data_IF_843173167221
#
_entry.id   IF_843173167221
#
_cell.length_a   1.000
_cell.length_b   1.000
_cell.length_c   1.000
_cell.angle_alpha   90.00
_cell.angle_beta   90.00
_cell.angle_gamma   90.00
#
_symmetry.space_group_name_H-M   'P 1'
#
loop_
_entity.id
_entity.type
_entity.pdbx_description
1 polymer ?
#
# COMPACT_ATOMS: atom_id res chain seq x y z
N UNK A 1 27.41 -19.74 -20.03
CA UNK A 1 26.91 -18.66 -18.63
C UNK A 1 26.89 -17.24 -19.20
N UNK A 2 27.50 -17.12 -20.10
CA UNK A 2 27.41 -15.30 -21.09
C UNK A 2 26.31 -15.34 -21.39
N UNK A 3 25.02 -16.29 -21.62
CA UNK A 3 24.11 -16.14 -21.96
C UNK A 3 22.79 -15.26 -21.64
N UNK A 4 23.06 -15.36 -20.40
CA UNK A 4 22.20 -14.94 -19.64
C UNK A 4 22.68 -13.62 -19.37
N UNK A 5 21.73 -12.54 -18.97
CA UNK A 5 21.97 -11.14 -18.22
C UNK A 5 22.72 -11.18 -17.34
N UNK A 6 23.81 -10.15 -17.00
CA UNK A 6 24.95 -9.53 -16.60
C UNK A 6 24.42 -9.92 -14.85
N UNK A 7 23.05 -9.29 -14.39
CA UNK A 7 22.50 -9.24 -13.13
C UNK A 7 22.03 -10.98 -12.49
N UNK A 8 21.52 -11.12 -13.51
CA UNK A 8 21.49 -13.02 -13.78
C UNK A 8 22.28 -14.07 -13.55
N UNK A 9 23.46 -13.80 -13.95
CA UNK A 9 25.14 -14.22 -13.71
C UNK A 9 25.24 -13.92 -12.46
N UNK A 10 24.77 -12.70 -12.15
CA UNK A 10 25.53 -12.35 -10.25
C UNK A 10 24.60 -12.71 -9.12
N UNK A 11 23.31 -12.68 -9.58
CA UNK A 11 22.57 -13.80 -8.69
C UNK A 11 22.62 -15.23 -8.71
N UNK A 12 23.07 -15.87 -9.79
CA UNK A 12 23.98 -16.80 -9.51
C UNK A 12 24.74 -17.56 -9.08
N UNK A 13 25.90 -16.44 -9.34
CA UNK A 13 27.63 -16.37 -8.38
C UNK A 13 27.22 -16.28 -7.16
N UNK A 14 26.62 -15.26 -6.42
CA UNK A 14 26.10 -15.07 -5.30
C UNK A 14 25.40 -16.52 -4.64
N UNK A 15 24.40 -16.83 -4.88
CA UNK A 15 23.58 -17.87 -4.93
C UNK A 15 24.43 -18.63 -4.16
N UNK A 16 25.00 -19.44 -5.33
CA UNK A 16 26.12 -20.31 -5.15
C UNK A 16 26.97 -20.48 -3.89
N UNK A 17 27.78 -19.35 -3.92
CA UNK A 17 28.84 -19.16 -3.09
C UNK A 17 27.91 -18.96 -1.35
N UNK A 18 26.87 -18.73 -1.68
CA UNK A 18 25.91 -18.81 0.07
C UNK A 18 25.73 -20.41 -0.05
N UNK A 19 26.46 -21.38 -1.20
CA UNK A 19 26.00 -22.84 -0.81
C UNK A 19 24.55 -23.23 -0.87
N UNK A 20 23.67 -22.19 -1.61
CA UNK A 20 22.32 -22.68 -1.93
C UNK A 20 22.04 -23.38 -3.28
N UNK A 21 21.60 -24.22 -3.85
CA UNK A 21 21.44 -24.67 -5.00
C UNK A 21 20.11 -24.33 -6.07
N UNK A 22 18.82 -23.38 -5.25
CA UNK A 22 17.74 -23.15 -5.81
C UNK A 22 18.10 -21.64 -5.71
N UNK A 23 17.71 -20.89 -7.33
CA UNK A 23 17.55 -19.89 -7.35
C UNK A 23 15.88 -19.28 -8.05
N UNK A 24 15.40 -18.48 -7.93
CA UNK A 24 13.78 -18.43 -8.33
C UNK A 24 14.43 -16.74 -8.59
N UNK A 25 13.57 -16.94 -9.66
CA UNK A 25 13.57 -15.10 -10.77
C UNK A 25 12.28 -14.55 -11.85
N UNK A 26 11.64 -14.14 -11.24
CA UNK A 26 10.51 -13.86 -11.49
C UNK A 26 10.29 -13.98 -13.07
N UNK A 27 10.88 -13.74 -14.22
CA UNK A 27 11.35 -13.23 -15.49
C UNK A 27 12.21 -14.76 -16.27
N UNK A 28 12.01 -15.36 -15.05
CA UNK A 28 12.76 -17.03 -15.63
C UNK A 28 11.33 -17.95 -14.65
N UNK A 29 11.12 -18.16 -13.95
CA UNK A 29 10.20 -18.98 -13.44
C UNK A 29 8.79 -18.49 -13.31
N UNK A 30 8.27 -17.80 -13.93
CA UNK A 30 6.94 -17.24 -14.32
C UNK A 30 6.65 -16.77 -15.98
N UNK A 31 5.75 -17.69 -16.41
CA UNK A 31 5.24 -17.81 -18.17
C UNK A 31 4.88 -16.46 -18.29
N UNK A 32 5.92 -15.52 -19.13
CA UNK A 32 4.87 -14.00 -18.94
C UNK A 32 3.94 -13.76 -20.62
N UNK A 33 4.11 -14.65 -21.42
CA UNK A 33 3.37 -14.57 -22.44
C UNK A 33 2.03 -15.68 -22.12
N UNK A 34 1.99 -16.33 -20.85
CA UNK A 34 0.56 -17.45 -20.50
C UNK A 34 0.05 -16.18 -19.39
N UNK A 35 -1.11 -15.66 -19.73
CA UNK A 35 -2.14 -14.95 -18.64
C UNK A 35 -2.53 -15.87 -17.70
N UNK A 36 -2.93 -17.59 -17.81
CA UNK A 36 -3.26 -17.39 -16.50
C UNK A 36 -2.27 -18.59 -15.55
N UNK A 37 -0.80 -18.68 -16.11
CA UNK A 37 0.33 -18.86 -15.56
C UNK A 37 0.77 -17.56 -14.88
N UNK A 38 0.86 -16.37 -14.97
CA UNK A 38 1.08 -14.92 -14.59
C UNK A 38 0.16 -14.75 -13.49
N UNK A 39 -1.01 -15.16 -13.49
CA UNK A 39 -2.75 -15.25 -12.78
C UNK A 39 -2.17 -16.10 -11.48
N UNK A 40 -1.60 -17.20 -11.74
CA UNK A 40 -1.60 -18.44 -10.81
C UNK A 40 -0.02 -18.10 -9.68
N UNK A 41 1.13 -17.67 -10.73
CA UNK A 41 2.32 -17.01 -9.41
C UNK A 41 1.96 -15.83 -9.00
N UNK A 42 1.52 -14.69 -9.90
CA UNK A 42 1.27 -14.03 -9.34
C UNK A 42 0.55 -13.95 -7.63
N UNK A 43 0.01 -14.70 -7.59
CA UNK A 43 -1.00 -15.05 -6.48
C UNK A 43 -0.06 -15.98 -5.33
N UNK A 44 1.24 -16.89 -5.64
CA UNK A 44 1.77 -17.49 -5.31
C UNK A 44 3.01 -16.20 -4.40
N UNK A 45 3.39 -15.21 -5.42
CA UNK A 45 4.16 -14.01 -4.86
C UNK A 45 4.68 -14.23 -3.38
N UNK A 46 3.55 -14.00 -2.30
CA UNK A 46 3.68 -14.11 -1.28
C UNK A 46 4.18 -15.38 -0.51
N UNK A 47 4.15 -16.45 -1.37
CA UNK A 47 4.77 -17.48 -0.90
C UNK A 47 5.71 -17.24 -0.85
N UNK A 48 6.33 -17.56 -2.25
CA UNK A 48 7.84 -17.28 -2.96
C UNK A 48 8.64 -16.23 -1.66
N UNK A 49 8.46 -15.18 -1.44
CA UNK A 49 9.30 -14.45 -1.00
C UNK A 49 9.37 -14.58 0.70
N UNK A 50 8.32 -14.67 1.13
CA UNK A 50 8.19 -15.45 2.18
C UNK A 50 8.88 -17.14 2.66
N UNK A 51 8.76 -17.60 1.76
CA UNK A 51 9.85 -18.96 2.09
C UNK A 51 11.08 -18.75 1.39
N UNK A 52 11.57 -18.06 0.92
CA UNK A 52 12.65 -17.36 0.59
C UNK A 52 14.06 -18.11 1.68
N UNK A 53 14.77 -18.31 1.52
CA UNK A 53 16.04 -18.74 2.68
C UNK A 53 16.36 -17.00 2.88
N UNK A 54 16.59 -16.60 1.59
CA UNK A 54 17.01 -14.89 1.33
C UNK A 54 16.70 -14.20 0.06
N UNK A 55 16.57 -13.16 0.49
CA UNK A 55 16.05 -12.06 -1.17
C UNK A 55 17.37 -11.78 -1.37
N UNK A 56 17.71 -11.69 -2.95
CA UNK A 56 18.68 -10.87 -3.46
C UNK A 56 18.02 -9.36 -3.86
N UNK A 57 18.76 -8.23 -3.46
CA UNK A 57 18.07 -6.41 -4.28
C UNK A 57 19.55 -6.10 -4.71
N UNK A 58 19.29 -6.16 -5.74
CA UNK A 58 20.65 -5.71 -6.88
C UNK A 58 19.97 -4.13 -6.85
N UNK A 59 20.18 -3.55 -5.61
CA UNK A 59 20.00 -2.10 -5.84
C UNK A 59 20.49 -1.13 -6.39
N UNK A 60 21.83 -1.31 -7.14
CA UNK A 60 22.81 -0.36 -7.87
C UNK A 60 22.57 -0.84 -9.38
N UNK A 61 21.49 -1.70 -9.63
CA UNK A 61 21.58 -2.65 -11.05
C UNK A 61 20.33 -1.44 -11.38
N UNK A 62 20.33 -0.88 -12.34
CA UNK A 62 19.61 -0.03 -13.06
C UNK A 62 18.65 -1.65 -14.22
N UNK A 63 18.66 -2.33 -14.37
CA UNK A 63 18.33 -2.97 -15.39
C UNK A 63 18.90 -4.33 -15.38
N UNK A 64 18.64 -5.83 -16.21
CA UNK A 64 19.10 -6.90 -16.10
C UNK A 64 20.60 -7.12 -16.86
N UNK A 65 20.77 -5.94 -17.71
CA UNK A 65 22.52 -5.94 -18.38
C UNK A 65 23.50 -5.99 -17.38
N UNK A 66 22.94 -4.85 -16.31
CA UNK A 66 23.90 -3.86 -15.15
C UNK A 66 24.82 -5.13 -14.45
N UNK A 67 24.50 -5.63 -13.98
CA UNK A 67 24.31 -6.64 -12.85
C UNK A 67 24.74 -5.68 -11.55
N UNK A 68 25.17 -6.51 -10.48
CA UNK A 68 25.14 -5.78 -8.86
C UNK A 68 26.50 -6.22 -8.61
N UNK A 69 27.51 -6.84 -8.83
CA UNK A 69 28.54 -7.27 -8.21
C UNK A 69 29.79 -6.13 -9.08
N UNK A 70 29.42 -5.35 -9.16
CA UNK A 70 30.40 -3.71 -9.68
C UNK A 70 31.64 -3.50 -8.94
N UNK A 71 32.83 -3.05 -9.02
CA UNK A 71 33.43 -2.68 -8.50
C UNK A 71 33.30 -1.30 -7.41
N UNK A 72 33.60 -1.38 -5.94
CA UNK A 72 33.38 -0.27 -5.46
C UNK A 72 34.01 1.12 -5.46
N UNK A 73 33.33 2.17 -5.09
CA UNK A 73 34.20 3.66 -5.06
C UNK A 73 35.10 3.36 -3.97
N UNK A 74 36.18 4.12 -4.47
CA UNK A 74 37.35 4.48 -3.40
C UNK A 74 36.43 5.33 -2.23
N UNK A 75 37.09 5.06 -1.28
CA UNK A 75 36.80 5.74 0.40
C UNK A 75 37.93 6.49 0.70
N UNK A 76 37.89 7.62 0.94
CA UNK A 76 38.73 8.52 1.59
C UNK A 76 38.69 8.08 2.92
N UNK A 77 40.28 8.24 3.13
CA UNK A 77 40.59 7.41 4.50
C UNK A 77 42.21 7.81 4.67
N UNK A 78 42.18 8.60 6.13
CA UNK A 78 43.46 8.91 6.90
C UNK A 78 43.92 8.05 7.36
N UNK A 79 45.50 7.69 7.72
CA UNK A 79 46.31 6.90 8.40
C UNK A 79 46.24 7.93 10.00
N UNK A 80 45.82 7.74 10.77
CA UNK A 80 46.69 8.23 11.74
C UNK A 80 47.80 7.26 12.54
N UNK A 81 48.79 7.24 12.93
CA UNK A 81 49.83 7.31 13.75
C UNK A 81 49.76 7.45 14.63
N UNK A 82 50.12 6.30 15.98
CA UNK A 82 50.29 6.66 17.15
C UNK A 82 51.67 5.50 17.31
N UNK A 83 51.84 5.99 18.80
CA UNK A 83 52.80 4.80 19.11
C UNK A 83 52.12 3.65 19.51
N UNK A 84 51.10 3.68 19.60
CA UNK A 84 50.14 2.07 20.23
C UNK A 84 49.83 1.05 19.02
N UNK A 85 50.23 1.87 17.69
CA UNK A 85 49.76 1.63 15.74
C UNK A 85 49.16 2.34 15.19
N UNK A 86 49.04 1.92 13.79
CA UNK A 86 47.90 2.95 13.10
C UNK A 86 46.37 2.56 13.13
N UNK A 87 45.76 3.91 13.09
CA UNK A 87 44.16 3.67 12.89
C UNK A 87 43.61 4.46 11.68
N UNK A 88 42.72 4.01 10.99
CA UNK A 88 42.13 4.36 9.78
C UNK A 88 40.91 5.35 10.00
N UNK A 89 41.00 6.05 9.76
CA UNK A 89 39.74 6.90 9.47
C UNK A 89 39.12 7.50 8.08
N UNK A 90 37.86 6.64 8.10
CA UNK A 90 37.57 6.48 6.94
C UNK A 90 35.77 6.84 6.46
N UNK A 91 35.70 7.90 5.62
CA UNK A 91 33.75 8.30 5.43
C UNK A 91 33.32 7.38 6.21
N UNK A 92 32.09 8.05 6.63
CA UNK A 92 30.85 7.15 6.90
C UNK A 92 30.10 6.75 5.61
N UNK A 93 29.92 5.40 5.39
CA UNK A 93 29.02 5.11 4.39
C UNK A 93 27.63 4.60 4.88
N UNK A 94 27.36 4.13 6.30
CA UNK A 94 25.90 3.96 6.80
C UNK A 94 24.71 4.73 6.47
N UNK A 95 24.65 4.51 5.19
CA UNK A 95 23.23 5.27 5.08
C UNK A 95 21.96 4.25 4.25
N UNK A 96 21.42 3.64 5.18
CA UNK A 96 20.63 2.97 4.20
C UNK A 96 19.20 3.45 3.95
N UNK A 97 18.53 4.22 4.43
CA UNK A 97 17.88 5.03 3.86
C UNK A 97 17.87 5.98 2.34
N UNK A 98 19.17 6.60 2.46
CA UNK A 98 19.62 6.76 1.01
C UNK A 98 19.79 5.88 -0.34
N UNK A 99 20.97 4.73 0.39
CA UNK A 99 21.38 3.70 -0.58
C UNK A 99 19.97 2.63 -0.80
N UNK A 100 19.45 2.36 0.12
CA UNK A 100 18.10 1.51 -0.50
C UNK A 100 16.65 2.14 -0.41
N UNK A 101 16.13 2.85 0.73
CA UNK A 101 14.99 3.07 0.54
C UNK A 101 14.52 4.34 -0.05
N UNK A 102 15.07 4.97 -0.55
CA UNK A 102 15.14 6.10 -1.56
C UNK A 102 15.81 5.88 -2.95
N UNK A 103 16.49 4.60 -2.92
CA UNK A 103 16.94 3.96 -4.29
C UNK A 103 16.23 3.53 -5.40
N UNK A 104 16.35 3.57 -6.52
CA UNK A 104 15.31 3.22 -8.10
C UNK A 104 14.60 1.98 -7.65
N UNK A 105 15.25 0.71 -7.16
CA UNK A 105 14.60 -0.46 -7.16
C UNK A 105 13.22 -0.05 -5.93
N UNK A 106 13.00 0.87 -4.78
CA UNK A 106 12.13 0.90 -3.80
C UNK A 106 11.32 1.68 -4.63
N UNK A 107 11.62 1.99 -5.95
CA UNK A 107 10.32 3.62 -6.22
C UNK A 107 9.27 2.25 -7.03
N UNK A 108 9.61 0.91 -7.19
CA UNK A 108 8.34 0.02 -7.93
C UNK A 108 7.50 -0.30 -6.80
N UNK A 109 6.29 -0.83 -7.34
CA UNK A 109 5.25 -0.69 -6.58
C UNK A 109 5.32 -2.46 -6.10
N UNK A 110 5.64 -3.27 -6.85
CA UNK A 110 5.97 -4.77 -6.67
C UNK A 110 6.98 -4.76 -5.57
N UNK A 111 8.26 -4.19 -5.34
CA UNK A 111 9.53 -4.28 -4.61
C UNK A 111 8.38 -4.04 -3.10
N UNK A 112 8.05 -3.56 -2.69
CA UNK A 112 7.09 -3.44 -1.34
C UNK A 112 6.87 -4.23 -1.14
N UNK A 113 5.88 -5.60 -1.99
CA UNK A 113 5.67 -6.72 -1.52
C UNK A 113 6.73 -8.09 -1.45
N UNK A 114 7.72 -7.77 -2.08
CA UNK A 114 8.78 -8.79 -1.91
C UNK A 114 9.57 -8.05 -0.10
N UNK A 115 10.14 -7.21 -0.44
CA UNK A 115 10.73 -6.45 0.42
C UNK A 115 10.05 -6.82 1.91
N UNK A 116 8.70 -6.79 2.21
CA UNK A 116 8.11 -6.61 3.15
C UNK A 116 7.69 -8.04 3.58
N UNK A 117 7.39 -9.09 2.66
CA UNK A 117 7.59 -10.81 2.63
C UNK A 117 8.57 -11.24 2.93
N UNK A 118 9.87 -11.06 2.56
CA UNK A 118 10.95 -11.40 2.69
C UNK A 118 11.82 -11.42 3.79
N UNK A 119 11.68 -12.56 4.72
CA UNK A 119 12.63 -12.89 5.99
C UNK A 119 13.91 -12.09 5.85
N UNK A 120 14.45 -12.70 4.90
CA UNK A 120 15.97 -11.80 5.03
C UNK A 120 16.02 -11.29 3.49
N UNK A 121 16.77 -10.39 3.83
CA UNK A 121 17.70 -9.49 2.11
C UNK A 121 18.70 -8.99 2.14
N UNK A 122 19.01 -9.26 1.24
CA UNK A 122 20.71 -9.05 1.02
C UNK A 122 20.42 -7.45 0.16
N UNK A 123 20.76 -6.40 0.00
CA UNK A 123 20.98 -5.76 -0.59
C UNK A 123 22.57 -5.11 -1.25
N UNK A 124 22.38 -5.29 -2.34
CA UNK A 124 24.03 -5.09 -3.24
C UNK A 124 23.53 -3.22 -3.83
N UNK A 125 24.21 -2.39 -2.93
CA UNK A 125 24.21 -1.00 -3.08
C UNK A 125 25.47 -0.54 -3.56
N UNK A 126 25.77 1.04 -4.51
CA UNK A 126 26.72 1.21 -4.75
C UNK A 126 27.89 1.09 -4.12
N UNK A 127 27.95 2.04 -2.67
CA UNK A 127 28.66 1.97 -1.58
C UNK A 127 29.17 0.13 -0.87
N UNK A 128 28.25 -0.17 -0.50
CA UNK A 128 28.31 -1.43 0.28
C UNK A 128 26.83 -2.52 0.07
N UNK A 129 27.30 -3.32 0.76
CA UNK A 129 26.18 -4.41 1.11
C UNK A 129 25.44 -4.63 2.27
N UNK A 130 24.02 -4.25 2.28
CA UNK A 130 23.40 -4.28 3.42
C UNK A 130 22.50 -6.04 3.73
N UNK A 131 22.25 -6.08 5.06
CA UNK A 131 21.48 -7.31 5.83
C UNK A 131 20.30 -6.51 6.03
N UNK A 132 19.35 -6.74 5.32
CA UNK A 132 17.98 -6.23 6.46
C UNK A 132 17.36 -7.94 7.01
N UNK A 133 17.19 -8.07 8.32
CA UNK A 133 16.03 -8.63 8.83
C UNK A 133 15.40 -8.81 9.60
N UNK A 134 14.70 -9.50 10.43
CA UNK A 134 13.38 -9.26 11.84
C UNK A 134 14.12 -8.56 13.05
N UNK A 135 15.84 -8.16 13.03
CA UNK A 135 16.58 -8.05 13.72
C UNK A 135 17.04 -6.45 13.77
N UNK A 136 16.13 -5.87 12.20
CA UNK A 136 17.27 -5.19 11.98
C UNK A 136 18.02 -4.55 10.59
N UNK A 137 18.97 -3.74 10.33
CA UNK A 137 19.51 -3.92 8.95
C UNK A 137 21.10 -4.10 9.82
N UNK A 138 22.12 -4.24 9.08
CA UNK A 138 23.73 -4.52 9.14
C UNK A 138 24.21 -3.92 7.79
N UNK A 139 25.10 -2.57 7.87
CA UNK A 139 25.93 -2.54 7.22
C UNK A 139 27.47 -3.84 7.13
N UNK A 140 28.33 -3.28 6.20
CA UNK A 140 29.24 -3.92 6.26
C UNK A 140 30.85 -3.58 7.41
N UNK A 141 30.56 -2.48 7.76
CA UNK A 141 30.66 -1.63 8.66
C UNK A 141 30.66 -2.56 10.12
N UNK A 142 29.72 -3.68 10.26
CA UNK A 142 28.55 -3.97 11.34
C UNK A 142 27.71 -3.03 12.30
N UNK A 143 27.63 -2.06 11.59
CA UNK A 143 26.67 -1.36 12.25
C UNK A 143 25.56 -1.39 12.27
N UNK A 144 24.68 -1.30 13.31
CA UNK A 144 23.51 -1.69 13.64
C UNK A 144 22.60 -0.60 13.03
N UNK A 145 21.46 -0.32 12.13
CA UNK A 145 20.78 0.48 12.19
C UNK A 145 19.67 -0.02 12.32
N UNK A 146 18.99 0.86 13.36
CA UNK A 146 17.54 0.79 13.66
C UNK A 146 16.68 1.75 12.77
N UNK A 147 16.11 1.34 12.08
CA UNK A 147 14.84 2.16 11.56
C UNK A 147 13.15 1.80 11.96
N UNK A 148 12.80 2.76 12.76
CA UNK A 148 11.47 2.07 13.32
C UNK A 148 9.96 2.33 12.28
N UNK A 149 10.62 2.84 10.90
CA UNK A 149 9.63 2.43 9.88
C UNK A 149 9.80 1.55 8.98
N UNK A 150 11.25 1.42 8.91
CA UNK A 150 11.59 -0.17 8.42
C UNK A 150 11.36 -1.62 8.89
N UNK A 151 11.57 -1.19 10.78
CA UNK A 151 11.25 -2.54 11.17
C UNK A 151 10.06 -2.97 11.64
N UNK A 152 9.09 -2.69 10.03
CA UNK A 152 7.61 -2.84 10.32
C UNK A 152 8.21 -4.07 9.04
N UNK A 153 8.30 -3.33 7.45
CA UNK A 153 8.54 -4.29 6.21
C UNK A 153 9.79 -5.01 6.89
N UNK A 154 10.94 -4.71 7.60
CA UNK A 154 11.82 -5.69 8.10
C UNK A 154 11.57 -6.74 8.83
N UNK A 155 9.97 -6.63 9.08
CA UNK A 155 9.93 -7.82 10.23
C UNK A 155 9.85 -9.20 9.42
N UNK A 156 10.89 -10.08 9.91
CA UNK A 156 10.96 -11.81 9.68
C UNK A 156 9.74 -12.54 9.21
N UNK A 157 8.53 -12.12 10.17
CA UNK A 157 7.68 -12.94 10.07
C UNK A 157 6.26 -11.51 9.62
N UNK A 158 6.46 -11.13 8.47
CA UNK A 158 5.42 -9.53 8.38
C UNK A 158 4.19 -10.08 8.22
N UNK A 159 2.96 -9.81 9.29
CA UNK A 159 3.04 -8.63 10.13
C UNK A 159 3.48 -8.66 11.46
N UNK A 160 4.11 -9.85 12.03
CA UNK A 160 3.61 -10.38 13.70
C UNK A 160 4.36 -9.11 14.56
N UNK A 161 5.27 -7.77 14.36
CA UNK A 161 5.17 -7.35 15.16
C UNK A 161 3.82 -6.63 16.01
N UNK A 162 2.49 -6.24 14.88
CA UNK A 162 1.52 -5.72 15.56
C UNK A 162 0.68 -6.13 16.35
N UNK A 163 0.91 -7.45 16.94
CA UNK A 163 -0.14 -7.68 17.73
C UNK A 163 0.30 -6.66 19.12
N UNK A 164 1.48 -6.03 19.37
CA UNK A 164 1.76 -5.74 20.48
C UNK A 164 1.25 -3.81 20.15
N UNK A 165 0.46 -3.97 18.89
CA UNK A 165 0.49 -1.84 18.80
C UNK A 165 -0.71 -1.78 19.42
N UNK A 166 -1.23 -0.71 19.80
CA UNK A 166 -2.54 -0.05 19.93
C UNK A 166 -3.05 0.37 18.97
N UNK A 167 -4.80 0.11 18.99
CA UNK A 167 -5.24 0.25 18.02
C UNK A 167 -5.58 1.67 17.15
N UNK A 168 -4.71 2.62 17.26
CA UNK A 168 -4.01 4.00 16.62
C UNK A 168 -3.09 3.47 16.00
N UNK A 169 -1.81 3.07 16.75
CA UNK A 169 -0.77 2.15 15.87
C UNK A 169 -0.91 1.50 14.85
N UNK A 170 -2.03 0.98 14.90
CA UNK A 170 -2.67 -0.09 13.87
C UNK A 170 -3.41 0.91 12.66
N UNK A 171 -4.00 1.67 12.59
CA UNK A 171 -4.51 2.61 11.80
C UNK A 171 -3.23 3.28 11.04
N UNK A 172 -2.07 4.15 11.83
CA UNK A 172 -1.12 4.94 11.33
C UNK A 172 -0.36 3.54 10.37
N UNK A 173 -0.36 2.78 10.63
CA UNK A 173 0.45 1.67 9.84
C UNK A 173 -0.27 0.87 8.38
N UNK A 174 -1.24 0.87 8.41
CA UNK A 174 -1.91 0.73 7.27
C UNK A 174 -1.94 1.91 6.26
N UNK A 175 -2.33 3.02 7.19
CA UNK A 175 -2.37 4.56 6.27
C UNK A 175 -1.27 4.36 5.47
N UNK A 176 -0.15 4.52 6.51
CA UNK A 176 1.39 4.33 5.93
C UNK A 176 1.89 3.74 4.91
N UNK A 177 1.36 2.25 5.04
CA UNK A 177 1.59 1.32 3.68
C UNK A 177 1.08 1.88 2.53
N UNK A 178 -0.67 2.16 2.69
CA UNK A 178 -1.21 2.22 0.92
C UNK A 178 -0.93 3.70 0.99
N UNK A 179 -0.57 4.40 1.39
CA UNK A 179 -0.04 5.71 0.93
C UNK A 179 1.49 5.75 0.39
N UNK A 180 1.97 5.08 0.91
CA UNK A 180 3.27 4.82 0.42
C UNK A 180 3.21 3.95 -0.80
N UNK A 181 2.53 3.15 -0.89
CA UNK A 181 2.08 1.83 -2.45
C UNK A 181 1.71 2.48 -3.45
N UNK A 182 0.73 3.45 -2.82
CA UNK A 182 -0.13 4.19 -3.87
C UNK A 182 0.67 5.39 -4.94
N UNK A 183 1.51 5.55 -4.56
CA UNK A 183 2.93 6.46 -5.13
C UNK A 183 3.99 5.92 -5.64
N UNK A 184 4.02 4.48 -5.61
CA UNK A 184 5.12 3.51 -6.47
C UNK A 184 4.80 3.41 -7.89
N UNK A 185 5.65 3.38 -8.49
CA UNK A 185 5.61 2.81 -9.77
C UNK A 185 5.22 1.44 -10.28
N UNK A 186 4.39 1.22 -11.19
CA UNK A 186 4.20 0.40 -11.48
C UNK A 186 4.43 0.05 -13.59
N UNK A 187 5.01 -1.04 -14.07
CA UNK A 187 4.80 -1.29 -15.03
C UNK A 187 3.77 -1.25 -15.75
N UNK A 188 2.39 -2.37 -15.50
CA UNK A 188 1.83 -2.01 -15.66
C UNK A 188 0.22 -1.78 -14.70
N UNK A 189 -0.08 -0.41 -15.21
CA UNK A 189 -0.70 0.22 -14.16
C UNK A 189 -2.37 -0.97 -13.15
N UNK A 190 -2.57 -1.85 -14.01
CA UNK A 190 -3.59 -2.92 -14.43
C UNK A 190 -2.70 -3.90 -13.24
N UNK A 191 -1.56 -4.13 -12.60
CA UNK A 191 -1.29 -4.31 -11.27
C UNK A 191 -1.22 -4.17 -10.15
N UNK A 192 -1.34 -2.80 -10.10
CA UNK A 192 -2.14 -2.33 -8.73
C UNK A 192 -2.67 -2.96 -7.99
N UNK A 193 -3.82 -3.61 -7.91
CA UNK A 193 -4.48 -4.73 -6.52
C UNK A 193 -3.62 -5.62 -6.50
N UNK A 194 -3.18 -6.71 -7.48
CA UNK A 194 -2.85 -7.60 -7.50
C UNK A 194 -1.35 -7.39 -6.57
N UNK A 195 -0.37 -6.07 -6.57
CA UNK A 195 0.82 -6.27 -6.39
C UNK A 195 0.84 -5.85 -5.08
N UNK A 196 -0.16 -5.83 -3.88
CA UNK A 196 -0.28 -5.30 -2.89
C UNK A 196 -1.34 -6.02 -2.05
N UNK A 197 -1.55 -7.24 -2.74
CA UNK A 197 -2.55 -8.32 -2.13
C UNK A 197 -2.45 -8.98 -1.12
N UNK A 198 -0.89 -9.78 -0.97
CA UNK A 198 -0.18 -10.33 -0.70
C UNK A 198 -0.05 -9.67 1.19
N UNK A 199 0.53 -8.53 0.99
CA UNK A 199 0.13 -7.56 2.15
C UNK A 199 -1.25 -7.34 2.83
N UNK A 200 -2.06 -7.23 1.54
CA UNK A 200 -3.04 -6.84 2.36
C UNK A 200 -4.23 -8.46 3.01
N UNK A 201 -3.70 -9.55 2.48
CA UNK A 201 -4.08 -10.91 3.15
C UNK A 201 -3.27 -10.78 4.66
N UNK A 202 -2.03 -10.55 4.82
CA UNK A 202 -1.54 -10.95 6.15
C UNK A 202 -2.06 -9.69 7.08
N UNK A 203 -2.17 -8.61 6.63
CA UNK A 203 -3.27 -7.59 7.63
C UNK A 203 -4.63 -8.08 8.22
N UNK A 204 -5.32 -8.81 7.11
CA UNK A 204 -6.59 -9.31 7.17
C UNK A 204 -6.21 -10.48 8.47
N UNK A 205 -5.24 -11.54 8.50
CA UNK A 205 -5.20 -12.14 9.17
C UNK A 205 -5.04 -11.62 10.21
N UNK A 206 -3.81 -10.67 10.52
CA UNK A 206 -3.19 -10.04 11.65
C UNK A 206 -4.48 -9.03 12.59
N UNK A 207 -5.33 -8.34 12.05
CA UNK A 207 -5.88 -7.50 12.48
C UNK A 207 -7.42 -8.35 12.65
N UNK A 208 -7.28 -10.12 12.64
CA UNK A 208 -8.60 -10.82 12.58
C UNK A 208 -9.73 -10.41 12.21
N UNK A 209 -9.92 -9.67 11.07
CA UNK A 209 -10.79 -8.97 10.39
C UNK A 209 -11.23 -9.91 8.80
N UNK A 210 -12.33 -9.28 8.37
CA UNK A 210 -12.25 -9.30 6.76
C UNK A 210 -12.16 -7.86 6.18
N UNK A 211 -12.19 -8.18 4.75
CA UNK A 211 -11.62 -6.57 3.73
C UNK A 211 -10.98 -7.34 2.75
N UNK A 212 -11.15 -6.58 1.65
CA UNK A 212 -10.69 -6.68 0.47
C UNK A 212 -10.62 -5.06 -0.08
N UNK A 213 -9.59 -4.90 -1.19
CA UNK A 213 -9.48 -3.75 -1.93
C UNK A 213 -9.14 -2.47 -0.98
N UNK A 214 -8.74 -2.49 -0.05
CA UNK A 214 -7.43 -1.49 0.94
C UNK A 214 -8.72 -1.28 1.86
N UNK A 215 -9.37 -1.65 2.00
CA UNK A 215 -10.34 -1.63 3.26
C UNK A 215 -10.53 -2.73 4.05
N UNK A 216 -10.40 -2.62 5.27
CA UNK A 216 -10.21 -3.52 6.94
C UNK A 216 -11.87 -3.44 7.54
N UNK A 217 -12.96 -3.98 7.59
CA UNK A 217 -13.63 -4.28 8.29
C UNK A 217 -13.69 -3.33 9.22
N UNK A 218 -13.17 -3.93 10.34
CA UNK A 218 -12.72 -3.12 11.46
C UNK A 218 -12.50 -1.81 11.51
N UNK A 219 -12.04 -1.03 10.55
CA UNK A 219 -11.66 -0.12 10.53
C UNK A 219 -12.60 0.46 9.24
N UNK A 220 -13.26 0.08 8.93
CA UNK A 220 -14.22 0.24 7.65
C UNK A 220 -14.34 1.86 7.47
N UNK A 221 -14.59 2.31 7.97
CA UNK A 221 -14.92 4.10 8.15
C UNK A 221 -13.79 4.87 7.43
N UNK A 222 -12.91 4.81 8.48
CA UNK A 222 -11.78 5.59 7.80
C UNK A 222 -10.64 4.77 7.13
N UNK A 223 -10.60 3.15 6.71
CA UNK A 223 -10.24 3.21 5.09
C UNK A 223 -11.05 3.90 4.38
N UNK A 224 -11.97 4.39 4.08
CA UNK A 224 -12.91 5.12 3.10
C UNK A 224 -12.83 6.81 3.22
N UNK A 225 -11.65 7.27 4.10
CA UNK A 225 -11.32 8.56 4.53
C UNK A 225 -10.20 8.71 3.86
N UNK A 226 -10.13 8.57 2.37
CA UNK A 226 -8.70 8.74 1.69
C UNK A 226 -9.00 10.12 0.47
N UNK A 227 -7.81 10.52 -0.10
CA UNK A 227 -7.91 11.30 -0.53
C UNK A 227 -7.04 11.72 -1.45
N UNK A 228 -6.76 12.52 -2.73
CA UNK A 228 -5.45 12.55 -3.33
C UNK A 228 -4.69 13.45 -3.07
N UNK A 229 -3.09 12.74 -3.05
CA UNK A 229 -2.32 13.76 -2.45
C UNK A 229 -1.76 15.16 -3.75
N UNK A 230 -1.65 14.90 -4.38
CA UNK A 230 -1.38 16.04 -4.89
C UNK A 230 -1.94 16.61 -6.64
N UNK A 231 -1.76 14.97 -7.34
CA UNK A 231 -1.91 14.88 -8.63
C UNK A 231 -3.65 14.78 -8.77
N UNK A 232 -4.52 14.86 -9.79
CA UNK A 232 -5.78 13.85 -9.99
C UNK A 232 -5.70 12.96 -9.77
N UNK A 233 -6.47 11.81 -9.42
CA UNK A 233 -6.66 10.54 -9.39
C UNK A 233 -7.93 10.06 -10.44
N UNK A 234 -7.12 9.41 -11.58
CA UNK A 234 -7.95 9.10 -13.30
C UNK A 234 -7.96 7.65 -12.52
N UNK A 235 -9.54 7.12 -13.12
CA UNK A 235 -10.27 5.91 -12.78
C UNK A 235 -9.38 5.07 -13.63
N UNK A 236 -8.86 3.90 -13.28
CA UNK A 236 -8.04 2.90 -14.03
C UNK A 236 -9.35 1.82 -15.23
N UNK A 237 -8.93 1.92 -16.44
CA UNK A 237 -9.56 1.39 -17.47
C UNK A 237 -9.68 -0.13 -17.13
N UNK A 238 -11.62 -1.11 -16.95
CA UNK A 238 -11.35 -2.22 -16.47
C UNK A 238 -10.89 -3.06 -17.15
N UNK A 239 -10.86 -2.96 -18.36
CA UNK A 239 -9.54 -3.45 -19.38
C UNK A 239 -8.14 -3.67 -19.02
N UNK A 240 -7.74 -2.57 -18.09
CA UNK A 240 -6.43 -2.81 -17.81
C UNK A 240 -6.12 -3.66 -16.67
N UNK A 241 -7.14 -3.30 -16.05
CA UNK A 241 -7.14 -4.69 -14.33
C UNK A 241 -7.42 -5.98 -14.91
N UNK A 242 -7.21 -6.60 -15.43
CA UNK A 242 -6.70 -8.21 -15.77
C UNK A 242 -7.92 -8.80 -15.46
N UNK A 243 -9.24 -8.43 -15.50
CA UNK A 243 -10.03 -8.93 -15.04
C UNK A 243 -10.29 -9.05 -13.55
N UNK A 244 -9.70 -7.90 -12.53
CA UNK A 244 -9.87 -7.60 -11.40
C UNK A 244 -11.23 -6.50 -11.54
N UNK A 245 -12.19 -6.96 -10.77
CA UNK A 245 -13.26 -5.86 -10.65
C UNK A 245 -12.80 -4.80 -9.25
N UNK A 246 -12.01 -3.44 -9.15
CA UNK A 246 -12.44 -2.77 -8.29
C UNK A 246 -13.36 -1.57 -8.09
N UNK A 247 -14.03 -1.64 -6.83
CA UNK A 247 -15.09 -0.36 -6.88
C UNK A 247 -15.08 0.60 -6.79
N UNK A 248 -15.68 1.54 -7.11
CA UNK A 248 -15.00 2.94 -6.68
C UNK A 248 -14.63 3.93 -5.63
N UNK A 249 -15.21 2.83 -4.20
CA UNK A 249 -14.72 3.68 -2.88
C UNK A 249 -13.15 2.96 -2.62
N UNK A 250 -12.84 2.26 -3.61
CA UNK A 250 -11.82 2.03 -3.65
C UNK A 250 -10.40 2.73 -3.84
N UNK A 251 -9.18 3.50 -3.27
CA UNK A 251 -8.25 3.73 -3.85
C UNK A 251 -7.55 3.14 -4.70
N UNK A 252 -7.69 1.83 -4.95
CA UNK A 252 -7.14 0.67 -5.93
C UNK A 252 -7.57 1.08 -7.52
N UNK A 253 -8.65 1.40 -7.41
CA UNK A 253 -9.52 1.47 -8.19
C UNK A 253 -8.77 2.98 -9.21
N UNK A 254 -8.05 3.37 -8.62
CA UNK A 254 -7.77 4.84 -9.40
C UNK A 254 -6.14 4.63 -9.54
N UNK A 255 -5.09 5.72 -10.37
CA UNK A 255 -3.82 6.02 -10.50
C UNK A 255 -3.54 6.95 -10.03
N UNK A 256 -2.68 7.08 -8.93
CA UNK A 256 -2.44 8.56 -8.21
C UNK A 256 -1.64 8.16 -6.64
N UNK A 257 -1.36 8.69 -6.34
CA UNK A 257 -0.87 8.49 -4.86
C UNK A 257 -1.95 9.12 -3.83
N UNK A 258 -2.58 8.75 -2.92
CA UNK A 258 -3.30 9.07 -1.99
C UNK A 258 -3.03 9.31 -1.07
N UNK A 259 -3.78 9.92 0.31
CA UNK A 259 -3.53 10.73 1.55
C UNK A 259 -4.50 10.16 2.33
N UNK A 260 -4.63 9.55 3.67
CA UNK A 260 -5.76 9.66 4.55
C UNK A 260 -5.75 10.71 4.94
N UNK A 261 -7.32 11.16 5.33
CA UNK A 261 -7.90 12.53 5.89
C UNK A 261 -7.05 12.34 7.49
N UNK A 262 -6.88 13.13 8.14
CA UNK A 262 -6.56 13.77 9.59
C UNK A 262 -7.56 13.26 10.57
N UNK A 263 -8.00 12.74 10.69
CA UNK A 263 -9.15 12.15 11.54
C UNK A 263 -9.20 11.86 13.23
N UNK A 264 -8.94 12.98 13.74
CA UNK A 264 -8.70 12.87 15.56
C UNK A 264 -9.23 11.86 16.36
N UNK A 265 -8.36 10.75 16.71
CA UNK A 265 -8.62 10.10 17.93
C UNK A 265 -10.16 10.32 18.57
N UNK A 266 -11.51 9.87 18.89
CA UNK A 266 -11.85 10.02 19.84
C UNK A 266 -12.96 11.19 20.28
N UNK A 267 -12.31 11.58 19.12
CA UNK A 267 -13.61 12.92 18.83
C UNK A 267 -14.71 13.16 17.62
N UNK A 268 -14.60 11.74 17.54
CA UNK A 268 -15.58 11.55 16.35
C UNK A 268 -16.79 10.15 16.81
N UNK A 269 -18.10 10.00 16.47
CA UNK A 269 -18.64 8.93 15.97
C UNK A 269 -19.13 8.93 15.15
N UNK A 270 -18.61 7.33 14.64
CA UNK A 270 -18.34 6.75 13.00
C UNK A 270 -20.19 6.49 13.21
N UNK A 271 -20.67 6.65 11.65
CA UNK A 271 -21.86 6.41 11.19
C UNK A 271 -22.30 4.93 11.58
N UNK A 272 -23.14 4.17 12.07
CA UNK A 272 -24.13 3.09 11.61
C UNK A 272 -24.69 3.07 11.00
N UNK A 273 -25.03 3.64 9.97
CA UNK A 273 -25.99 3.52 9.30
C UNK A 273 -25.15 2.99 7.74
N UNK A 274 -23.99 3.25 7.27
CA UNK A 274 -23.25 2.80 6.51
C UNK A 274 -22.93 1.69 6.77
N UNK A 275 -23.24 0.46 6.24
CA UNK A 275 -23.12 -0.53 6.18
C UNK A 275 -21.98 -1.29 5.13
N UNK A 276 -21.04 -1.91 6.22
CA UNK A 276 -19.73 -2.73 5.06
C UNK A 276 -20.09 -3.87 3.71
N UNK A 277 -19.40 -3.60 2.75
CA UNK A 277 -19.77 -4.42 1.46
C UNK A 277 -19.45 -6.01 2.21
N UNK A 278 -18.34 -5.90 3.40
CA UNK A 278 -17.89 -7.68 4.00
C UNK A 278 -19.32 -7.74 4.97
N UNK A 279 -20.26 -7.43 5.29
CA UNK A 279 -21.49 -7.63 6.10
C UNK A 279 -21.49 -9.49 5.57
N UNK A 280 -21.41 -10.19 6.67
CA UNK A 280 -21.67 -11.63 6.67
C UNK A 280 -20.52 -12.53 5.97
N UNK A 281 -19.47 -11.86 5.97
CA UNK A 281 -18.45 -12.70 5.41
C UNK A 281 -17.98 -12.84 6.80
N UNK A 282 -16.73 -13.86 6.74
CA UNK A 282 -16.09 -14.65 7.89
C UNK A 282 -15.12 -14.63 7.71
N UNK A 283 -14.37 -14.89 8.44
CA UNK A 283 -12.26 -14.64 8.94
C UNK A 283 -11.99 -16.00 8.21
N UNK A 284 -13.28 -17.01 8.23
CA UNK A 284 -12.43 -18.46 7.87
C UNK A 284 -13.29 -18.48 6.17
N UNK A 285 -13.98 -17.88 5.82
CA UNK A 285 -14.49 -18.16 4.27
C UNK A 285 -12.98 -17.53 3.56
N UNK A 286 -12.68 -16.64 4.15
CA UNK A 286 -11.38 -15.79 3.43
C UNK A 286 -9.81 -16.29 2.80
N UNK A 287 -10.18 -17.76 3.37
CA UNK A 287 -9.14 -18.82 3.31
C UNK A 287 -9.03 -19.08 1.84
N UNK A 288 -9.86 -19.33 1.19
CA UNK A 288 -9.80 -20.30 -0.26
C UNK A 288 -10.62 -19.87 -1.64
N UNK A 289 -11.41 -18.70 -1.36
CA UNK A 289 -11.88 -18.51 -2.62
C UNK A 289 -11.26 -17.01 -3.60
N UNK A 290 -10.90 -17.16 -4.61
CA UNK A 290 -10.86 -16.12 -5.43
C UNK A 290 -12.33 -15.83 -6.01
N UNK A 291 -12.80 -15.56 -5.09
CA UNK A 291 -14.34 -14.27 -5.22
C UNK A 291 -14.22 -13.57 -5.58
N UNK A 292 -13.69 -13.20 -7.25
CA UNK A 292 -13.50 -12.76 -8.12
C UNK A 292 -15.46 -11.81 -7.99
N UNK A 293 -16.51 -12.35 -7.75
CA UNK A 293 -17.65 -12.00 -8.34
C UNK A 293 -18.84 -11.48 -7.20
N UNK A 294 -18.19 -11.71 -5.67
CA UNK A 294 -19.20 -11.22 -4.88
C UNK A 294 -19.08 -9.50 -5.01
N UNK A 295 -20.47 -9.23 -5.85
CA UNK A 295 -20.40 -7.53 -5.86
C UNK A 295 -20.13 -6.78 -4.50
N UNK A 296 -18.73 -6.33 -4.54
CA UNK A 296 -18.53 -5.47 -3.13
C UNK A 296 -19.21 -4.27 -2.91
N UNK A 297 -20.55 -4.09 -2.51
CA UNK A 297 -20.84 -2.70 -2.36
C UNK A 297 -21.36 -2.43 -0.97
N UNK A 298 -21.23 -0.74 -0.66
CA UNK A 298 -20.95 -0.30 0.66
C UNK A 298 -22.73 0.34 0.19
N UNK A 299 -23.54 -0.32 1.26
CA UNK A 299 -24.98 0.58 1.40
C UNK A 299 -25.03 1.63 2.79
N UNK A 300 -25.68 2.58 1.91
CA UNK A 300 -25.57 3.93 2.62
C UNK A 300 -26.45 4.99 2.39
N UNK A 301 -27.37 5.79 3.78
CA UNK A 301 -27.78 7.05 3.32
C UNK A 301 -26.90 7.82 2.55
N UNK A 302 -27.85 8.21 1.88
CA UNK A 302 -27.26 9.25 0.83
C UNK A 302 -28.12 10.87 0.92
N UNK A 303 -27.45 11.89 0.89
CA UNK A 303 -27.99 13.38 1.08
C UNK A 303 -27.41 13.86 0.15
N UNK A 304 -28.40 14.73 0.36
CA UNK A 304 -28.13 16.20 -0.70
C UNK A 304 -27.47 17.57 -0.01
N UNK A 305 -26.64 17.99 -0.82
CA UNK A 305 -26.15 18.94 -0.19
C UNK A 305 -27.12 20.33 -0.44
N UNK A 306 -26.71 21.32 0.82
CA UNK A 306 -27.52 22.55 0.90
C UNK A 306 -27.26 23.67 -0.11
N UNK A 307 -28.00 24.87 0.02
CA UNK A 307 -27.72 25.76 -1.25
C UNK A 307 -26.59 26.80 -0.59
N UNK A 308 -25.79 26.39 0.21
CA UNK A 308 -24.38 26.91 0.62
C UNK A 308 -23.31 26.99 -0.75
N UNK A 309 -22.83 28.08 -0.22
CA UNK A 309 -21.64 28.69 -1.53
C UNK A 309 -20.19 28.49 -1.16
N UNK A 310 -19.76 28.00 0.26
CA UNK A 310 -18.99 27.47 0.54
C UNK A 310 -18.57 26.58 0.97
N UNK A 311 -19.31 25.39 -0.44
CA UNK A 311 -18.61 24.09 0.24
C UNK A 311 -17.61 23.73 -0.85
N UNK A 312 -16.34 23.16 0.06
CA UNK A 312 -15.12 23.18 -0.50
C UNK A 312 -15.16 21.50 -0.33
N UNK A 313 -14.45 20.65 -1.40
CA UNK A 313 -14.80 19.28 -1.62
C UNK A 313 -13.17 19.20 -1.84
N UNK A 314 -12.68 17.74 -1.85
CA UNK A 314 -11.32 17.46 -1.87
C UNK A 314 -11.73 16.57 -3.04
N UNK A 315 -11.92 16.51 -4.48
CA UNK A 315 -12.35 15.89 -5.42
C UNK A 315 -11.09 15.49 -6.02
N UNK A 316 -11.33 13.89 -6.18
CA UNK A 316 -10.49 12.63 -6.42
C UNK A 316 -9.74 13.48 -8.13
N UNK A 317 -11.05 14.16 -9.26
CA UNK A 317 -10.75 14.26 -10.18
C UNK A 317 -11.18 15.70 -9.96
N UNK A 318 -10.06 16.90 -9.90
CA UNK A 318 -11.11 18.17 -9.69
C UNK A 318 -11.64 18.61 -11.45
N UNK A 319 -10.78 18.76 -12.03
CA UNK A 319 -10.89 18.69 -13.88
C UNK A 319 -12.21 18.01 -14.08
N UNK A 320 -12.90 16.76 -13.45
CA UNK A 320 -14.09 16.17 -13.73
C UNK A 320 -15.46 16.84 -13.76
N UNK A 321 -15.83 17.48 -14.96
CA UNK A 321 -17.48 18.56 -14.26
C UNK A 321 -18.04 17.37 -14.28
N UNK A 322 -18.52 17.15 -12.51
CA UNK A 322 -19.52 16.41 -11.95
C UNK A 322 -20.77 17.03 -12.02
N UNK A 323 -21.78 16.08 -11.91
CA UNK A 323 -23.04 16.86 -11.66
C UNK A 323 -23.95 15.74 -11.11
N UNK A 324 -24.92 16.13 -10.47
CA UNK A 324 -25.99 15.89 -9.43
C UNK A 324 -24.91 14.84 -8.26
N UNK A 325 -23.98 15.77 -7.53
CA UNK A 325 -23.34 15.34 -6.42
C UNK A 325 -24.25 15.13 -4.93
N UNK A 326 -23.82 14.32 -4.38
CA UNK A 326 -24.50 14.06 -3.09
C UNK A 326 -23.62 13.38 -2.05
N UNK A 327 -23.77 13.57 -0.84
CA UNK A 327 -22.55 12.76 0.49
C UNK A 327 -23.18 11.42 0.76
N UNK A 328 -22.25 10.70 1.22
CA UNK A 328 -22.43 9.88 2.30
C UNK A 328 -21.76 10.46 3.57
N UNK A 329 -22.43 10.20 4.58
CA UNK A 329 -21.74 10.79 6.34
C UNK A 329 -20.83 9.70 6.45
N UNK A 330 -19.74 9.66 6.76
CA UNK A 330 -18.75 8.63 7.46
C UNK A 330 -18.75 8.42 8.82
N UNK A 331 -18.57 9.61 9.59
CA UNK A 331 -18.50 10.19 10.88
C UNK A 331 -19.10 11.60 11.22
N UNK A 332 -19.03 11.90 12.12
CA UNK A 332 -20.00 12.89 12.73
C UNK A 332 -18.85 13.74 13.91
N UNK A 333 -18.54 14.59 14.27
CA UNK A 333 -17.95 14.98 15.40
C UNK A 333 -18.50 14.68 16.53
N UNK A 334 -18.11 14.98 17.97
CA UNK A 334 -18.39 14.91 18.95
C UNK A 334 -18.78 16.00 19.77
N UNK A 335 -18.92 17.31 19.00
CA UNK A 335 -19.03 17.87 20.43
C UNK A 335 -20.45 18.24 20.57
N UNK A 336 -20.12 17.87 21.94
CA UNK A 336 -21.37 17.83 23.33
C UNK A 336 -22.53 18.12 23.26
N UNK A 337 -23.37 18.87 22.03
CA UNK A 337 -24.15 19.53 22.10
C UNK A 337 -25.14 19.34 20.79
N UNK A 338 -24.73 18.74 19.92
CA UNK A 338 -25.27 18.63 18.73
C UNK A 338 -26.32 19.43 17.80
N UNK A 339 -25.15 20.74 17.85
CA UNK A 339 -25.48 22.33 17.45
C UNK A 339 -25.20 21.90 15.77
N UNK A 340 -25.98 22.60 15.04
CA UNK A 340 -25.96 23.14 13.44
C UNK A 340 -24.22 23.15 13.01
N UNK A 341 -23.45 23.90 14.36
CA UNK A 341 -22.07 23.83 14.06
C UNK A 341 -21.10 22.54 13.74
N UNK A 342 -21.88 21.29 13.98
CA UNK A 342 -21.26 19.70 14.06
C UNK A 342 -20.34 19.70 12.44
N UNK A 343 -19.34 19.65 12.80
CA UNK A 343 -18.41 18.86 11.37
C UNK A 343 -19.32 17.25 11.27
N UNK A 344 -19.11 17.17 10.12
CA UNK A 344 -19.16 15.48 9.50
C UNK A 344 -17.73 15.26 8.36
N UNK A 345 -17.37 14.43 8.89
CA UNK A 345 -16.63 13.66 7.46
C UNK A 345 -17.29 12.84 6.54
N UNK A 346 -17.19 13.28 5.43
CA UNK A 346 -18.11 12.72 4.34
C UNK A 346 -17.43 11.93 3.03
N UNK A 347 -18.03 11.48 2.45
CA UNK A 347 -17.46 10.95 0.78
C UNK A 347 -18.26 11.57 0.08
N UNK A 348 -17.86 12.02 -0.57
CA UNK A 348 -18.78 13.09 -1.74
C UNK A 348 -18.48 11.66 -3.00
N UNK A 349 -20.10 11.59 -4.01
CA UNK A 349 -21.21 11.06 -4.35
C UNK A 349 -21.20 11.19 -5.49
N UNK A 350 -21.24 10.70 -6.92
CA UNK A 350 -21.69 11.12 -7.76
C UNK A 350 -22.73 10.22 -7.75
N UNK A 351 -24.07 10.37 -8.59
CA UNK A 351 -25.19 9.08 -9.34
C UNK A 351 -24.89 8.97 -11.12
N UNK A 352 -24.53 7.92 -10.77
CA UNK A 352 -24.59 6.87 -11.94
C UNK A 352 -25.89 6.22 -12.70
N UNK A 353 -27.14 5.46 -11.79
CA UNK A 353 -27.65 4.71 -12.49
C UNK A 353 -29.01 4.51 -11.33
N UNK A 354 -29.92 3.82 -11.79
CA UNK A 354 -30.69 3.49 -10.86
C UNK A 354 -30.31 1.34 -11.18
N UNK A 355 -30.36 0.99 -10.39
CA UNK A 355 -30.16 -0.42 -10.74
C UNK A 355 -31.01 -1.54 -9.40
N UNK A 356 -32.83 -1.70 -9.89
CA UNK A 356 -33.67 -1.81 -9.18
C UNK A 356 -33.91 -0.63 -8.02
N UNK A 357 -34.35 -1.03 -7.04
CA UNK A 357 -34.85 -0.29 -5.68
C UNK A 357 -33.80 0.83 -5.21
N UNK A 358 -32.29 0.71 -6.09
CA UNK A 358 -31.26 1.48 -5.22
C UNK A 358 -30.59 2.51 -6.40
N UNK A 359 -30.59 3.84 -5.75
CA UNK A 359 -29.94 4.23 -6.48
C UNK A 359 -28.41 4.22 -6.26
N UNK A 360 -27.82 4.10 -7.39
CA UNK A 360 -25.82 3.49 -7.69
C UNK A 360 -25.45 5.01 -7.95
N UNK A 361 -24.46 5.22 -6.83
CA UNK A 361 -23.82 6.07 -6.78
C UNK A 361 -21.65 5.60 -7.29
N UNK A 362 -21.03 6.30 -7.68
CA UNK A 362 -19.82 6.62 -7.43
C UNK A 362 -18.83 7.38 -6.43
N UNK A 363 -17.88 7.14 -6.43
CA UNK A 363 -17.09 7.80 -5.66
C UNK A 363 -16.24 9.34 -6.32
N UNK A 364 -16.73 10.45 -5.82
CA UNK A 364 -15.91 11.75 -6.15
C UNK A 364 -15.09 12.40 -5.77
N UNK A 365 -14.98 12.10 -3.80
CA UNK A 365 -13.62 12.81 -3.38
C UNK A 365 -14.42 12.48 -1.89
N UNK A 366 -13.81 13.50 -0.89
CA UNK A 366 -14.18 13.85 0.23
C UNK A 366 -14.08 15.25 0.92
N UNK A 367 -14.79 15.52 2.42
CA UNK A 367 -14.29 16.61 2.57
C UNK A 367 -15.01 16.00 4.60
N UNK A 368 -14.23 17.23 4.83
CA UNK A 368 -15.20 17.74 6.28
C UNK A 368 -15.88 18.79 5.91
N UNK A 369 -17.28 18.83 5.96
CA UNK A 369 -18.65 19.79 5.94
C UNK A 369 -19.07 20.06 7.00
N UNK A 370 -19.68 20.99 7.47
CA UNK A 370 -20.57 21.59 8.61
C UNK A 370 -21.54 21.21 8.20
N UNK A 371 -22.91 20.99 9.41
CA UNK A 371 -24.08 19.95 9.39
C UNK A 371 -25.01 21.15 8.53
N UNK A 372 -24.89 22.31 8.52
CA UNK A 372 -25.72 23.16 8.07
C UNK A 372 -25.21 23.42 5.95
N UNK A 373 -24.52 22.56 5.49
CA UNK A 373 -23.91 22.28 4.48
C UNK A 373 -24.62 21.14 3.74
N UNK A 374 -25.45 20.34 4.30
CA UNK A 374 -25.78 19.01 4.09
C UNK A 374 -27.43 18.91 4.39
N UNK A 375 -28.31 18.79 3.69
CA UNK A 375 -29.70 19.11 3.55
C UNK A 375 -30.64 17.86 4.12
N UNK A 376 -30.60 18.15 5.10
CA UNK A 376 -31.24 17.07 6.29
C UNK A 376 -32.58 17.24 6.25
N UNK A 377 -33.19 18.21 6.10
CA UNK A 377 -34.30 18.75 6.00
C UNK A 377 -34.91 18.11 5.18
N UNK A 378 -34.66 17.51 3.65
CA UNK A 378 -35.22 16.73 2.42
C UNK A 378 -34.42 14.97 2.88
N UNK A 379 -33.96 14.79 3.88
CA UNK A 379 -34.09 12.94 4.43
C UNK A 379 -32.76 12.77 3.56
N UNK A 380 -32.81 11.15 3.65
CA UNK A 380 -31.73 10.40 2.73
C UNK A 380 -32.54 9.04 2.14
N UNK A 381 -31.77 9.23 1.08
CA UNK A 381 -32.19 7.98 0.26
C UNK A 381 -31.21 7.03 0.78
N UNK A 382 -31.84 6.05 0.46
CA UNK A 382 -30.87 4.55 0.38
C UNK A 382 -29.87 4.26 -1.16
N UNK A 383 -29.23 4.35 -1.14
CA UNK A 383 -28.08 4.06 -2.16
C UNK A 383 -27.05 3.02 -1.57
N UNK A 384 -26.44 2.93 -3.27
CA UNK A 384 -25.22 1.48 -2.93
C UNK A 384 -23.97 2.44 -3.61
N UNK A 385 -22.92 2.50 -3.26
CA UNK A 385 -21.91 2.92 -3.59
C UNK A 385 -21.18 1.42 -4.19
N UNK A 386 -20.54 1.84 -5.50
CA UNK A 386 -19.77 0.53 -6.46
C UNK A 386 -19.17 0.75 -6.99
#
# INVERSE_FOLDING_TARGET
>A
MTDLPQTFQDAIKVTRSLGIGYLWIDSLCIVQDDPEDWKMESRLMEQVYSSAYATLAASCASGTEDGFLKPRPWRHCVTLESGRGSYYVCDSIDDFGRDVEQGELNKRAWILQERALSRRTIYFSEKQTYWECGRGVRGETMTKMRNRKASFLGDSDFPHSIDTYVRGMKIELYQDLYQKYSGLALSSIGDRPVAIRGLETRLIRTFKTVGAHGVFDTFFHRCLLWQRANRSLNRIDLELLRGVHVPSWSWMAYDGEIRYMNVPFNRYSWEADIISPFKGWSSQSTKETGEADAVCEIKAPVWEFGDSNDLQLELDTPDRTLSNLKCVIVARSKDLQGKPQQSHYIIAVEFVANDGPYEVYERAGVAEVRGAQIAFNRGSRAGVLR
#
